data_IF_302822156286
#
_entry.id   IF_302822156286
#
_cell.length_a   1.000
_cell.length_b   1.000
_cell.length_c   1.000
_cell.angle_alpha   90.00
_cell.angle_beta   90.00
_cell.angle_gamma   90.00
#
_symmetry.space_group_name_H-M   'P 1'
#
loop_
_entity.id
_entity.type
_entity.pdbx_description
1 polymer ?
#
# COMPACT_ATOMS: atom_id res chain seq x y z
N UNK A 1 -7.58 22.10 -1.30
CA UNK A 1 -8.00 20.85 -0.94
C UNK A 1 -9.66 20.41 -0.54
N UNK A 2 -9.93 19.72 -1.79
CA UNK A 2 -11.51 18.93 -1.53
C UNK A 2 -11.69 18.04 -0.40
N UNK A 3 -12.78 17.89 0.32
CA UNK A 3 -13.02 16.51 1.61
C UNK A 3 -12.76 15.59 0.34
N UNK A 4 -12.62 15.02 -0.34
CA UNK A 4 -12.28 13.65 -1.50
C UNK A 4 -11.33 13.53 -1.96
N UNK A 5 -10.21 14.68 -1.84
CA UNK A 5 -8.55 14.79 -1.98
C UNK A 5 -8.04 14.53 -0.32
N UNK A 6 -8.26 15.03 0.60
CA UNK A 6 -8.31 14.82 1.75
C UNK A 6 -8.45 13.40 2.46
N UNK A 7 -9.60 13.02 2.39
CA UNK A 7 -9.56 11.50 2.37
C UNK A 7 -9.05 10.60 1.32
N UNK A 8 -8.49 10.58 0.25
CA UNK A 8 -8.07 10.06 -0.47
C UNK A 8 -6.68 10.10 -0.13
N UNK A 9 -6.07 10.85 0.11
CA UNK A 9 -4.64 11.51 1.12
C UNK A 9 -4.51 10.58 2.15
N UNK A 10 -5.58 10.64 3.45
CA UNK A 10 -5.22 10.14 4.50
C UNK A 10 -5.29 8.39 4.57
N UNK A 11 -5.94 8.02 3.18
CA UNK A 11 -6.31 6.61 2.99
C UNK A 11 -4.89 5.82 2.75
N UNK A 12 -4.64 6.72 1.60
CA UNK A 12 -3.09 6.42 1.11
C UNK A 12 -2.11 6.17 1.87
N UNK A 13 -2.10 7.15 2.96
CA UNK A 13 -1.24 7.18 3.83
C UNK A 13 -1.15 5.91 4.89
N UNK A 14 -2.78 5.72 5.18
CA UNK A 14 -2.49 4.34 6.48
C UNK A 14 -2.22 2.99 5.26
N UNK A 15 -2.76 2.96 4.15
CA UNK A 15 -2.30 2.06 3.38
C UNK A 15 -0.92 1.90 3.48
N UNK A 16 -0.18 3.27 3.68
CA UNK A 16 1.51 2.90 2.94
C UNK A 16 1.69 2.66 4.44
N UNK A 17 1.27 3.39 5.64
CA UNK A 17 2.09 2.74 7.29
C UNK A 17 1.54 1.77 7.05
N UNK A 18 0.34 0.24 6.56
CA UNK A 18 0.65 -0.65 7.03
C UNK A 18 1.13 -1.70 6.28
N UNK A 19 1.78 -1.08 4.84
CA UNK A 19 2.51 -1.76 4.17
C UNK A 19 4.10 -1.89 4.72
N UNK A 20 4.44 -0.39 5.37
CA UNK A 20 5.53 -0.28 6.02
C UNK A 20 5.63 -1.16 7.47
N UNK A 21 4.92 -1.52 7.72
CA UNK A 21 5.10 -2.56 9.06
C UNK A 21 5.28 -3.63 8.78
N UNK A 22 4.37 -4.31 7.63
CA UNK A 22 4.90 -5.39 7.53
C UNK A 22 6.14 -5.71 6.68
N UNK A 23 6.45 -4.43 5.92
CA UNK A 23 8.73 -4.33 5.21
C UNK A 23 9.07 -4.21 6.48
N UNK A 24 8.76 -3.59 7.65
CA UNK A 24 9.63 -4.01 8.88
C UNK A 24 9.76 -5.24 9.70
N UNK A 25 8.51 -5.77 9.44
CA UNK A 25 8.42 -7.40 10.17
C UNK A 25 8.93 -8.05 9.32
N UNK A 26 9.03 -7.81 7.70
CA UNK A 26 9.95 -8.92 7.14
C UNK A 26 11.46 -8.67 7.13
N UNK A 27 11.64 -7.55 6.89
CA UNK A 27 13.25 -7.03 7.33
C UNK A 27 13.65 -7.17 8.97
N UNK A 28 12.92 -7.72 10.02
CA UNK A 28 13.45 -7.95 11.12
C UNK A 28 14.04 -9.36 10.72
N UNK A 29 13.48 -10.34 10.04
CA UNK A 29 13.67 -11.58 9.81
C UNK A 29 15.07 -11.86 8.95
N UNK A 30 16.03 -10.59 8.28
CA UNK A 30 16.84 -10.64 7.60
C UNK A 30 18.30 -11.06 7.92
N UNK A 31 18.83 -12.41 7.36
CA UNK A 31 19.79 -13.40 7.96
C UNK A 31 21.25 -12.33 7.40
N UNK A 32 21.87 -12.15 8.30
CA UNK A 32 23.44 -11.27 7.92
C UNK A 32 23.46 -9.97 6.42
N UNK A 33 22.03 -9.46 6.64
CA UNK A 33 22.04 -7.98 6.29
C UNK A 33 21.36 -8.51 4.96
N UNK A 34 20.92 -9.88 4.87
CA UNK A 34 20.13 -10.11 3.34
C UNK A 34 18.65 -10.72 3.96
N UNK A 35 17.64 -10.72 2.98
CA UNK A 35 16.25 -11.32 3.19
C UNK A 35 16.13 -12.50 2.17
N UNK A 36 16.62 -13.66 2.72
CA UNK A 36 16.16 -14.75 1.73
C UNK A 36 14.75 -15.02 1.94
N UNK A 37 14.28 -16.23 0.89
CA UNK A 37 13.23 -16.36 1.01
C UNK A 37 12.75 -17.66 1.99
N UNK A 38 13.87 -18.38 2.77
CA UNK A 38 13.77 -19.04 3.91
C UNK A 38 13.64 -18.92 5.06
N UNK A 39 14.50 -17.45 5.24
CA UNK A 39 13.97 -17.19 6.49
C UNK A 39 12.56 -16.46 6.42
N UNK A 40 12.32 -16.34 5.39
CA UNK A 40 10.48 -15.84 5.25
C UNK A 40 9.43 -16.66 5.39
N UNK A 41 9.73 -18.29 5.41
CA UNK A 41 8.93 -19.40 5.39
C UNK A 41 7.59 -19.81 6.11
N UNK A 42 8.16 -19.31 7.33
CA UNK A 42 7.30 -19.42 8.36
C UNK A 42 6.41 -18.35 8.76
N UNK A 43 6.62 -16.78 7.60
CA UNK A 43 5.49 -16.28 7.68
C UNK A 43 4.70 -16.09 6.53
N UNK A 44 4.62 -17.48 5.42
CA UNK A 44 3.78 -17.22 4.18
C UNK A 44 2.79 -16.80 4.44
N UNK A 45 1.84 -17.71 5.42
CA UNK A 45 0.37 -17.74 5.74
C UNK A 45 -0.04 -15.95 5.63
N UNK A 46 0.81 -15.28 6.52
CA UNK A 46 0.52 -14.46 6.74
C UNK A 46 0.41 -13.32 5.87
N UNK A 47 1.84 -13.38 4.89
CA UNK A 47 1.71 -12.32 3.98
C UNK A 47 0.75 -12.84 3.27
N UNK A 48 0.48 -13.60 2.58
CA UNK A 48 -0.65 -14.24 2.27
C UNK A 48 -1.98 -13.76 2.14
N UNK A 49 -2.28 -13.79 3.67
CA UNK A 49 -3.62 -13.26 4.08
C UNK A 49 -3.72 -11.46 4.32
N UNK A 50 -3.07 -10.89 4.70
CA UNK A 50 -2.25 -9.88 4.16
C UNK A 50 -2.39 -9.50 3.18
N UNK A 51 -1.92 -10.00 2.13
CA UNK A 51 -2.08 -9.73 0.01
C UNK A 51 -3.43 -9.86 0.04
N UNK A 52 -4.08 -10.88 0.38
CA UNK A 52 -5.36 -11.31 -0.27
C UNK A 52 -6.46 -10.14 0.44
N UNK A 53 -6.18 -9.81 1.51
CA UNK A 53 -6.91 -8.43 1.90
C UNK A 53 -7.09 -7.19 1.65
N UNK A 54 -5.59 -6.96 1.59
CA UNK A 54 -4.84 -5.22 1.08
C UNK A 54 -5.02 -5.02 -0.77
N UNK A 55 -5.43 -6.24 -1.30
CA UNK A 55 -5.44 -6.23 -2.82
C UNK A 55 -6.91 -5.10 -3.27
N UNK A 56 -7.63 -5.79 -2.54
CA UNK A 56 -9.14 -5.28 -2.37
C UNK A 56 -9.09 -3.56 -2.35
N UNK A 57 -8.78 -3.61 -1.29
CA UNK A 57 -8.63 -2.22 -0.46
C UNK A 57 -6.99 -1.37 -1.72
N UNK A 58 -6.46 -2.02 -2.30
CA UNK A 58 -5.20 -1.33 -2.81
C UNK A 58 -6.46 -0.83 -4.42
N UNK A 59 -6.84 -2.25 -4.65
CA UNK A 59 -7.50 -1.50 -6.19
C UNK A 59 -8.92 -0.63 -6.19
N UNK A 60 -9.59 -0.64 -4.85
CA UNK A 60 -10.38 0.33 -4.75
C UNK A 60 -9.84 1.85 -4.65
N UNK A 61 -8.65 1.60 -3.86
CA UNK A 61 -7.98 3.09 -3.62
C UNK A 61 -6.86 3.57 -5.01
N UNK A 62 -6.66 2.59 -5.92
CA UNK A 62 -6.19 2.88 -7.25
C UNK A 62 -7.46 3.11 -7.97
N UNK A 63 -8.66 2.85 -7.82
CA UNK A 63 -9.99 3.45 -9.39
C UNK A 63 -9.83 5.03 -8.77
N UNK A 64 -9.86 5.50 -7.44
CA UNK A 64 -10.11 7.20 -6.86
C UNK A 64 -9.03 7.77 -7.08
N UNK A 65 -7.46 7.02 -7.65
CA UNK A 65 -6.27 8.03 -7.74
C UNK A 65 -6.66 8.45 -9.20
N UNK A 66 -6.94 7.59 -9.20
CA UNK A 66 -7.36 7.72 -11.11
C UNK A 66 -8.62 8.83 -11.60
N UNK A 67 -9.40 9.13 -11.12
CA UNK A 67 -9.82 9.89 -11.15
C UNK A 67 -9.75 10.83 -10.65
N UNK A 68 -8.88 11.16 -9.37
CA UNK A 68 -8.26 12.09 -8.85
C UNK A 68 -7.35 13.02 -9.76
N UNK A 69 -6.57 12.31 -10.22
CA UNK A 69 -5.51 12.81 -11.04
C UNK A 69 -6.19 13.32 -12.86
N UNK A 70 -7.14 12.53 -13.55
CA UNK A 70 -7.56 13.05 -14.11
C UNK A 70 -8.65 14.20 -14.23
N UNK A 71 -9.01 14.06 -12.98
CA UNK A 71 -9.27 15.68 -12.70
C UNK A 71 -8.57 16.60 -12.42
N UNK A 72 -7.22 16.74 -11.90
CA UNK A 72 -6.47 17.36 -11.97
C UNK A 72 -5.79 17.73 -13.11
N UNK A 73 -5.76 16.90 -14.07
CA UNK A 73 -5.34 17.01 -15.08
C UNK A 73 -6.12 17.81 -16.31
N UNK A 74 -7.37 17.78 -16.10
CA UNK A 74 -9.02 18.68 -16.76
C UNK A 74 -8.27 19.98 -16.63
N UNK A 75 -8.24 20.42 -15.21
CA UNK A 75 -8.04 21.39 -14.44
C UNK A 75 -6.76 22.35 -14.80
N UNK A 76 -5.65 21.46 -15.44
CA UNK A 76 -4.26 21.90 -15.78
C UNK A 76 -4.54 22.84 -17.34
N UNK A 77 -5.25 22.24 -18.18
CA UNK A 77 -5.07 21.99 -19.46
C UNK A 77 -5.94 22.87 -19.55
N UNK A 78 -6.86 23.37 -19.07
CA UNK A 78 -8.51 24.37 -18.99
C UNK A 78 -8.27 25.35 -18.35
#
# INVERSE_FOLDING_TARGET
>A
MDIFQKIFLYLGAMLAACFLVVALIALSNAENGQLTVESLSHLEDQFRSFYELFRWFVYIWMAVAIFLFIRFLTRIFR
#
